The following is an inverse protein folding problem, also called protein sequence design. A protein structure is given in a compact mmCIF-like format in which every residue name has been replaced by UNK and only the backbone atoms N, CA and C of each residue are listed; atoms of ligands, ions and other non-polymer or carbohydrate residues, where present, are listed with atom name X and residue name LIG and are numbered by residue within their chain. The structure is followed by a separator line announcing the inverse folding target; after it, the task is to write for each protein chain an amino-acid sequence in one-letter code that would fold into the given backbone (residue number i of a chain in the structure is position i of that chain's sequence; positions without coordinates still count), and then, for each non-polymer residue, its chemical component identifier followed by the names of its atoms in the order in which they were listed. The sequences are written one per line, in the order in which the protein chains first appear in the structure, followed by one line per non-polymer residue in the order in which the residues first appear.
data_IF_822317852640
#
_entry.id   IF_822317852640
#
_cell.length_a   1.000
_cell.length_b   1.000
_cell.length_c   1.000
_cell.angle_alpha   90.00
_cell.angle_beta   90.00
_cell.angle_gamma   90.00
#
_symmetry.space_group_name_H-M   'P 1'
#
loop_
_entity.id
_entity.type
_entity.pdbx_description
1 polymer ?
#
# COMPACT_ATOMS: atom_id res chain seq x y z
N UNK A 1 -34.76 -39.71 37.02
CA UNK A 1 -33.05 -39.90 36.21
C UNK A 1 -32.94 -38.68 35.17
N UNK A 2 -31.61 -37.61 35.42
CA UNK A 2 -30.94 -37.14 34.39
C UNK A 2 -29.65 -37.32 34.89
N UNK A 3 -28.70 -37.91 34.05
CA UNK A 3 -27.20 -38.35 34.89
C UNK A 3 -26.26 -37.23 34.32
N UNK A 4 -25.37 -36.66 35.39
CA UNK A 4 -24.93 -35.99 35.16
C UNK A 4 -23.55 -36.18 34.67
N UNK A 5 -23.23 -36.08 33.28
CA UNK A 5 -21.89 -36.64 32.72
C UNK A 5 -20.64 -35.43 32.63
N UNK A 6 -19.57 -36.32 33.42
CA UNK A 6 -17.97 -35.53 33.79
C UNK A 6 -17.80 -35.87 32.93
N UNK A 7 -17.21 -35.48 32.13
CA UNK A 7 -16.23 -35.52 31.01
C UNK A 7 -14.76 -34.73 31.88
N UNK A 8 -14.27 -36.20 31.62
CA UNK A 8 -12.55 -36.16 32.23
C UNK A 8 -11.60 -35.82 31.56
N UNK A 9 -10.80 -34.62 32.30
CA UNK A 9 -9.51 -34.22 31.58
C UNK A 9 -8.74 -35.65 30.24
N UNK A 10 -8.91 -35.76 29.46
CA UNK A 10 -7.68 -36.13 28.77
C UNK A 10 -6.61 -35.79 28.21
N UNK A 11 -5.26 -35.53 29.16
CA UNK A 11 -4.39 -35.22 28.48
C UNK A 11 -3.79 -36.27 27.48
N UNK A 12 -4.23 -35.38 26.38
CA UNK A 12 -3.11 -36.59 25.35
C UNK A 12 -1.80 -35.41 24.81
N UNK A 13 -1.02 -35.66 25.45
CA UNK A 13 0.76 -35.56 24.76
C UNK A 13 0.89 -36.21 23.84
N UNK A 14 1.25 -35.12 22.55
CA UNK A 14 0.97 -35.51 20.95
C UNK A 14 1.61 -34.91 20.41
N UNK A 15 3.45 -35.02 20.70
CA UNK A 15 3.92 -34.43 19.78
C UNK A 15 3.57 -33.42 18.70
N UNK A 16 4.19 -32.03 19.33
CA UNK A 16 4.44 -30.80 18.15
C UNK A 16 5.10 -31.37 17.35
N UNK A 17 4.76 -31.79 15.95
CA UNK A 17 5.71 -31.76 14.65
C UNK A 17 5.73 -30.06 15.12
N UNK A 18 6.66 -29.69 14.74
CA UNK A 18 7.18 -27.98 14.20
C UNK A 18 6.92 -28.02 12.96
N UNK A 19 5.58 -28.14 12.38
CA UNK A 19 5.61 -27.63 10.85
C UNK A 19 6.64 -26.24 11.13
N UNK A 20 7.29 -26.44 9.89
CA UNK A 20 8.25 -25.12 9.55
C UNK A 20 7.36 -23.77 9.36
N UNK A 21 7.78 -22.67 9.99
CA UNK A 21 7.14 -21.92 9.90
C UNK A 21 7.50 -21.53 8.02
N UNK A 22 5.85 -21.20 7.78
CA UNK A 22 6.36 -20.70 6.15
C UNK A 22 7.76 -19.93 6.07
N UNK A 23 8.32 -19.68 5.33
CA UNK A 23 9.97 -18.73 4.88
C UNK A 23 9.11 -16.92 5.46
N UNK A 24 10.14 -16.51 6.60
CA UNK A 24 9.86 -14.93 6.37
C UNK A 24 11.18 -14.67 5.37
N UNK A 25 10.46 -15.05 3.99
CA UNK A 25 10.49 -13.67 3.24
C UNK A 25 10.85 -12.76 3.11
N UNK A 26 12.03 -11.80 2.81
CA UNK A 26 11.48 -10.39 3.13
C UNK A 26 10.08 -10.05 2.35
N UNK A 27 8.74 -9.62 3.18
CA UNK A 27 8.08 -9.20 2.42
C UNK A 27 8.05 -7.72 1.26
N UNK A 28 7.29 -7.88 0.38
CA UNK A 28 7.34 -7.20 -1.17
C UNK A 28 6.95 -6.33 -0.43
N UNK A 29 8.23 -5.36 -0.49
CA UNK A 29 7.43 -3.85 -0.31
C UNK A 29 7.08 -3.02 -2.02
N UNK A 30 5.81 -2.52 -1.33
CA UNK A 30 5.38 -1.56 -2.67
C UNK A 30 5.12 -0.53 -1.91
N UNK A 31 5.13 0.25 -3.17
CA UNK A 31 5.21 1.74 -3.20
C UNK A 31 4.66 2.64 -3.80
N UNK A 32 3.48 3.22 -3.25
CA UNK A 32 2.56 4.30 -4.43
C UNK A 32 2.93 5.80 -4.54
N UNK A 33 2.11 5.52 -5.55
CA UNK A 33 2.76 7.14 -6.10
C UNK A 33 1.77 7.64 -6.77
N UNK A 34 1.52 9.02 -6.31
CA UNK A 34 0.71 9.86 -7.04
C UNK A 34 1.32 10.41 -8.28
N UNK A 35 0.12 10.96 -9.02
CA UNK A 35 0.77 11.08 -10.38
C UNK A 35 -0.77 12.39 -10.84
N UNK A 36 -0.05 13.45 -10.94
CA UNK A 36 -0.69 14.42 -11.50
C UNK A 36 -1.08 13.89 -12.87
N UNK A 37 -2.55 14.27 -12.90
CA UNK A 37 -2.92 14.13 -14.60
C UNK A 37 -3.27 15.42 -15.64
N UNK A 38 -3.05 15.07 -16.51
CA UNK A 38 -2.92 16.20 -17.54
C UNK A 38 -3.87 15.45 -18.60
N UNK A 39 -5.13 15.87 -18.98
CA UNK A 39 -5.82 15.55 -20.32
C UNK A 39 -6.01 16.44 -21.52
N UNK A 40 -5.29 15.58 -22.53
CA UNK A 40 -4.94 16.99 -23.79
C UNK A 40 -6.33 16.94 -24.67
N UNK A 41 -6.22 18.71 -24.69
CA UNK A 41 -7.27 19.00 -25.21
C UNK A 41 -7.70 18.64 -26.86
N UNK A 42 -6.60 17.99 -27.65
CA UNK A 42 -6.76 17.44 -28.92
C UNK A 42 -7.56 16.49 -29.59
N UNK A 43 -6.70 15.41 -28.56
CA UNK A 43 -7.65 13.89 -28.44
C UNK A 43 -8.09 13.38 -27.50
N UNK A 44 -8.19 13.69 -26.26
CA UNK A 44 -8.32 13.51 -25.28
C UNK A 44 -7.52 12.62 -24.34
N UNK A 45 -6.27 12.19 -24.69
CA UNK A 45 -5.51 11.05 -24.33
C UNK A 45 -4.94 12.00 -22.68
N UNK A 46 -4.58 10.87 -21.33
CA UNK A 46 -4.70 11.13 -20.28
C UNK A 46 -2.81 11.22 -19.86
N UNK A 47 -2.12 11.84 -19.54
CA UNK A 47 -0.76 11.72 -19.44
C UNK A 47 -0.10 12.23 -18.10
N UNK A 48 0.38 11.48 -17.13
CA UNK A 48 0.79 11.85 -15.67
C UNK A 48 2.60 11.98 -15.95
N UNK A 49 2.66 12.94 -15.14
CA UNK A 49 3.85 13.63 -15.32
C UNK A 49 4.86 12.80 -14.52
N UNK A 50 4.94 13.34 -12.63
CA UNK A 50 5.92 13.14 -11.76
C UNK A 50 5.15 12.45 -10.48
N UNK A 51 5.70 11.69 -9.76
CA UNK A 51 4.95 11.63 -8.01
C UNK A 51 4.70 12.91 -7.33
N UNK A 52 3.46 13.23 -7.08
CA UNK A 52 3.05 14.12 -5.96
C UNK A 52 2.93 13.77 -4.74
N UNK A 53 3.66 12.63 -4.38
CA UNK A 53 3.71 11.71 -3.00
C UNK A 53 4.13 12.85 -1.86
N UNK A 54 5.13 12.99 -2.27
CA UNK A 54 5.88 14.35 -1.49
C UNK A 54 5.31 15.39 -1.75
N UNK A 55 4.80 16.14 -2.52
CA UNK A 55 4.07 17.33 -2.61
C UNK A 55 2.92 17.36 -1.65
N UNK A 56 1.81 16.62 -1.62
CA UNK A 56 0.57 16.11 -1.20
C UNK A 56 0.99 15.92 0.15
N UNK A 57 1.86 16.03 0.90
CA UNK A 57 2.54 15.65 2.24
C UNK A 57 2.53 17.11 2.87
N UNK A 58 3.65 17.93 1.98
CA UNK A 58 4.30 19.07 2.20
C UNK A 58 3.12 20.04 2.15
N UNK A 59 2.22 19.72 0.88
CA UNK A 59 0.97 21.22 1.37
C UNK A 59 -0.06 20.88 2.17
N UNK A 60 -0.15 19.32 2.98
CA UNK A 60 -0.63 19.06 3.35
C UNK A 60 -2.45 18.78 2.71
N UNK A 61 -2.40 18.39 1.92
CA UNK A 61 -3.69 17.79 0.78
C UNK A 61 -4.65 16.94 1.40
N UNK A 62 -5.75 16.87 1.62
CA UNK A 62 -6.50 16.13 1.64
C UNK A 62 -6.27 14.74 1.18
N UNK A 63 -5.99 13.50 1.66
CA UNK A 63 -5.96 12.24 1.14
C UNK A 63 -7.31 10.99 0.98
N UNK A 64 -7.15 10.71 -0.37
CA UNK A 64 -8.67 9.70 -0.58
C UNK A 64 -7.71 8.04 0.45
N UNK A 65 -8.80 7.52 0.50
CA UNK A 65 -7.90 5.96 0.71
C UNK A 65 -7.08 5.72 0.12
N UNK A 66 -6.98 5.77 -1.21
CA UNK A 66 -5.59 5.11 -2.51
C UNK A 66 -4.50 6.06 -1.73
N UNK A 67 -4.30 7.09 -1.04
CA UNK A 67 -3.22 7.73 -0.30
C UNK A 67 -2.67 9.17 -1.48
N UNK A 68 -3.44 9.17 -1.83
CA UNK A 68 -3.54 10.57 -2.76
C UNK A 68 -4.12 11.50 -2.50
N UNK A 69 -3.85 12.39 -3.13
CA UNK A 69 -5.07 13.75 -3.36
C UNK A 69 -6.00 13.73 -4.82
N UNK A 70 -7.34 14.48 -4.53
CA UNK A 70 -8.22 14.31 -5.36
C UNK A 70 -8.14 14.57 -7.19
N UNK A 71 -8.38 14.45 -8.63
CA UNK A 71 -7.51 14.51 -9.52
C UNK A 71 -6.45 13.87 -9.78
N UNK A 72 -5.62 12.75 -9.00
CA UNK A 72 -4.42 12.34 -8.85
C UNK A 72 -4.76 10.62 -9.19
N UNK A 73 -4.12 10.08 -9.93
CA UNK A 73 -3.95 8.55 -10.33
C UNK A 73 -2.99 7.79 -9.23
N UNK A 74 -3.11 7.04 -8.40
CA UNK A 74 -2.54 6.29 -7.92
C UNK A 74 -1.59 4.77 -8.54
N UNK A 75 -0.80 5.17 -8.73
CA UNK A 75 0.03 3.97 -8.96
C UNK A 75 0.96 2.95 -7.72
N UNK A 76 1.02 1.66 -7.89
CA UNK A 76 1.38 0.48 -7.21
C UNK A 76 2.90 0.24 -7.68
N UNK A 77 4.11 0.15 -7.64
CA UNK A 77 5.43 -0.33 -7.47
C UNK A 77 5.30 -1.14 -6.92
N UNK A 78 5.88 -2.42 -6.97
CA UNK A 78 6.88 -3.60 -6.42
C UNK A 78 8.41 -2.78 -6.02
N UNK A 79 8.71 -2.63 -5.10
CA UNK A 79 9.84 -2.16 -5.16
C UNK A 79 10.32 -0.74 -4.96
N UNK A 80 10.41 -0.29 -5.94
CA UNK A 80 10.81 1.13 -6.64
C UNK A 80 9.90 1.73 -7.75
N UNK A 81 9.58 3.10 -7.93
CA UNK A 81 8.79 3.53 -8.50
C UNK A 81 9.70 4.21 -9.71
N UNK A 82 9.86 4.11 -10.93
CA UNK A 82 10.28 4.78 -12.00
C UNK A 82 10.40 6.12 -12.06
N UNK A 83 9.22 6.58 -11.78
CA UNK A 83 8.50 8.10 -11.82
C UNK A 83 8.94 8.71 -10.89
N UNK A 84 9.81 9.68 -10.95
CA UNK A 84 10.76 11.32 -10.20
C UNK A 84 9.54 11.50 -9.29
N UNK A 85 9.81 12.27 -8.16
CA UNK A 85 9.09 13.65 -7.60
C UNK A 85 9.24 14.77 -8.03
N UNK A 86 7.98 15.08 -7.94
CA UNK A 86 7.96 16.56 -8.62
C UNK A 86 8.57 17.15 -6.97
N UNK A 87 8.68 18.40 -7.62
CA UNK A 87 8.86 19.82 -6.45
C UNK A 87 7.52 20.33 -6.31
N UNK A 88 7.55 20.87 -5.04
CA UNK A 88 6.31 21.83 -4.43
C UNK A 88 6.06 22.80 -5.90
N UNK A 89 5.21 23.96 -5.93
CA UNK A 89 4.96 24.82 -6.35
C UNK A 89 6.12 25.98 -5.64
N UNK A 90 6.39 26.86 -6.30
CA UNK A 90 7.79 27.73 -5.97
C UNK A 90 8.86 27.10 -5.45
N UNK A 91 9.31 26.00 -5.86
CA UNK A 91 10.53 25.94 -6.04
C UNK A 91 11.27 25.19 -7.47
N UNK A 92 12.02 25.81 -7.82
CA UNK A 92 13.07 25.56 -8.90
C UNK A 92 13.62 24.05 -8.72
N UNK A 93 13.36 23.41 -9.95
CA UNK A 93 14.20 22.33 -10.13
C UNK A 93 15.41 22.25 -10.62
N UNK A 94 17.28 22.61 -10.12
CA UNK A 94 18.16 23.19 -10.34
C UNK A 94 18.42 21.91 -11.44
#
# INVERSE_FOLDING_TARGET
MKKTISAIALLATSNSMAMPAPHTGPKPVYVKVCLATHVSQKDGSIWGGCDESRNNVVEKRQLLENGCAEGQVALTFKDKSPIQACFPPGMVQL
#
